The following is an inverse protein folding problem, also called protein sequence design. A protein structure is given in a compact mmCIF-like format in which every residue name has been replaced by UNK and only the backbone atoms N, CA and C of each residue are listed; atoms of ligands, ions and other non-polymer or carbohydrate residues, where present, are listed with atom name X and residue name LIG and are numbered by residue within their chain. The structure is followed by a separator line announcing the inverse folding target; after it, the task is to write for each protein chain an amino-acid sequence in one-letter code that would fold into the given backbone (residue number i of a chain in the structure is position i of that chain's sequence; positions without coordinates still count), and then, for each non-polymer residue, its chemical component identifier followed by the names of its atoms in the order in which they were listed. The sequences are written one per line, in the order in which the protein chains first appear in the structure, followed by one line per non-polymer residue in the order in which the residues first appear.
data_IF_698958792387
#
_entry.id   IF_698958792387
#
_cell.length_a   1.000
_cell.length_b   1.000
_cell.length_c   1.000
_cell.angle_alpha   90.00
_cell.angle_beta   90.00
_cell.angle_gamma   90.00
#
_symmetry.space_group_name_H-M   'P 1'
#
loop_
_entity.id
_entity.type
_entity.pdbx_description
1 polymer ?
#
# COMPACT_ATOMS: atom_id res chain seq x y z
N UNK A 1 14.14 -1.18 10.93
CA UNK A 1 13.78 0.05 10.84
C UNK A 1 11.92 -0.25 10.19
N UNK A 2 11.03 0.08 11.10
CA UNK A 2 9.25 -0.56 10.61
C UNK A 2 9.11 0.80 9.91
N UNK A 3 8.45 0.95 8.62
CA UNK A 3 7.86 2.25 7.95
C UNK A 3 6.28 2.01 7.53
N UNK A 4 5.00 2.69 7.61
CA UNK A 4 4.24 2.77 7.16
C UNK A 4 3.89 3.27 6.82
N UNK A 5 2.65 3.49 5.31
CA UNK A 5 2.06 4.31 4.61
C UNK A 5 0.77 4.71 5.33
N UNK A 6 0.74 6.19 5.34
CA UNK A 6 -0.33 6.41 5.78
C UNK A 6 -1.20 7.67 4.79
N UNK A 7 -2.44 7.70 5.17
CA UNK A 7 -3.23 8.99 3.97
C UNK A 7 -2.62 9.92 4.17
N UNK A 8 -2.63 10.35 3.30
CA UNK A 8 -2.13 12.46 2.96
C UNK A 8 -3.44 13.24 3.06
N UNK A 9 -4.08 12.48 3.13
CA UNK A 9 -5.44 13.75 3.45
C UNK A 9 -6.00 13.68 5.14
N UNK A 10 -5.27 12.22 5.60
CA UNK A 10 -5.63 12.27 7.49
C UNK A 10 -4.27 12.65 8.04
N UNK A 11 -3.31 11.86 7.92
CA UNK A 11 -2.19 11.93 8.63
C UNK A 11 -1.41 13.16 8.76
N UNK A 12 -1.77 13.71 7.17
CA UNK A 12 -0.57 15.18 6.69
C UNK A 12 -0.84 16.36 6.83
N UNK A 13 -2.27 16.94 7.51
CA UNK A 13 -3.29 17.94 7.04
C UNK A 13 -2.70 19.40 7.20
N UNK A 14 -1.63 19.15 8.36
CA UNK A 14 -0.96 20.38 8.70
C UNK A 14 0.58 20.21 9.58
N UNK A 15 1.12 21.12 9.80
CA UNK A 15 2.61 21.38 10.38
C UNK A 15 2.78 19.81 11.14
N UNK A 16 1.84 20.24 12.28
CA UNK A 16 1.97 19.34 13.73
C UNK A 16 1.38 18.08 13.16
N UNK A 17 0.76 17.72 12.56
CA UNK A 17 0.42 16.04 12.44
C UNK A 17 1.08 15.48 11.49
N UNK A 18 1.38 16.49 10.60
CA UNK A 18 2.85 15.79 9.48
C UNK A 18 3.79 15.61 10.02
N UNK A 19 4.63 16.25 10.97
CA UNK A 19 5.37 16.69 11.75
C UNK A 19 5.81 14.93 12.89
N UNK A 20 4.41 14.60 13.34
CA UNK A 20 4.40 13.34 14.36
C UNK A 20 4.18 12.66 13.60
N UNK A 21 3.66 12.29 11.93
CA UNK A 21 3.61 10.89 10.98
C UNK A 21 5.03 10.88 10.34
N UNK A 22 5.69 11.99 10.19
CA UNK A 22 6.99 11.78 10.19
C UNK A 22 7.81 11.08 11.25
N UNK A 23 8.09 11.77 11.86
CA UNK A 23 8.80 11.36 13.14
C UNK A 23 8.46 9.92 13.52
N UNK A 24 6.97 9.42 13.17
CA UNK A 24 6.55 8.09 13.81
C UNK A 24 6.72 6.98 12.22
N UNK A 25 7.75 7.73 11.45
CA UNK A 25 7.92 6.74 10.13
C UNK A 25 7.11 6.50 9.19
N UNK A 26 6.18 7.50 9.24
CA UNK A 26 4.80 6.94 8.31
C UNK A 26 5.23 7.79 6.96
N UNK A 27 5.34 7.05 5.76
CA UNK A 27 5.56 8.45 4.24
C UNK A 27 3.82 8.47 3.67
N UNK A 28 3.81 9.88 3.45
CA UNK A 28 2.33 10.46 2.98
C UNK A 28 1.98 9.94 2.01
N UNK A 29 0.97 8.89 1.96
CA UNK A 29 0.65 8.01 0.39
C UNK A 29 -1.08 8.90 0.22
N UNK A 30 -0.93 9.34 -1.03
CA UNK A 30 -2.15 9.77 -1.86
C UNK A 30 -3.37 8.87 -2.52
N UNK A 31 -4.83 9.20 -2.09
CA UNK A 31 -5.77 8.33 -2.33
C UNK A 31 -6.23 8.56 -3.88
N UNK A 32 -6.69 7.97 -4.57
CA UNK A 32 -7.14 8.44 -5.79
C UNK A 32 -8.56 8.88 -5.45
N UNK A 33 -9.43 9.18 -4.77
CA UNK A 33 -10.60 9.22 -4.83
C UNK A 33 -10.48 11.39 -3.60
N UNK A 34 -9.27 11.55 -3.15
CA UNK A 34 -9.37 12.97 -2.42
C UNK A 34 -7.58 13.18 -3.54
N UNK A 35 -7.49 12.86 -3.94
CA UNK A 35 -5.90 14.04 -4.32
C UNK A 35 -5.95 13.32 -5.65
N UNK A 36 -5.19 14.05 -7.01
CA UNK A 36 -4.92 13.75 -7.98
C UNK A 36 -3.65 12.91 -8.47
N UNK A 37 -2.99 13.11 -7.72
CA UNK A 37 -1.98 12.92 -7.25
C UNK A 37 -1.55 11.19 -6.32
N UNK A 38 -3.03 10.98 -6.12
CA UNK A 38 -2.88 9.41 -5.53
C UNK A 38 -2.49 8.39 -6.73
N UNK A 39 -2.56 6.99 -6.71
CA UNK A 39 -2.39 5.93 -7.70
C UNK A 39 -1.02 5.10 -7.29
N UNK A 40 -0.82 4.62 -9.01
CA UNK A 40 0.39 3.49 -8.23
C UNK A 40 1.56 4.06 -8.15
N UNK A 41 1.76 5.07 -9.33
CA UNK A 41 3.46 5.86 -9.49
C UNK A 41 2.95 7.02 -8.57
N UNK A 42 2.76 7.24 -7.43
CA UNK A 42 2.77 8.53 -6.64
C UNK A 42 4.41 8.28 -5.76
N UNK A 43 5.10 9.21 -5.81
CA UNK A 43 6.60 9.79 -5.36
C UNK A 43 6.40 8.62 -3.71
N UNK A 44 5.43 8.52 -3.30
CA UNK A 44 5.64 7.83 -1.88
C UNK A 44 6.15 6.43 -2.20
N UNK A 45 5.80 5.29 -3.26
CA UNK A 45 5.65 4.50 -3.70
C UNK A 45 6.97 4.02 -3.92
N UNK A 46 7.92 4.45 -4.61
CA UNK A 46 9.11 5.06 -5.07
C UNK A 46 10.11 4.49 -3.40
N UNK A 47 9.91 5.60 -2.70
CA UNK A 47 10.17 5.64 -1.43
C UNK A 47 10.14 4.05 -0.80
N UNK A 48 8.91 3.84 -1.03
CA UNK A 48 8.43 2.29 -0.02
C UNK A 48 9.42 1.58 -0.77
N UNK A 49 9.32 1.49 -2.05
CA UNK A 49 10.47 0.59 -2.43
C UNK A 49 11.67 0.46 -2.07
N UNK A 50 12.84 1.63 -2.32
CA UNK A 50 13.98 1.93 -1.90
C UNK A 50 14.15 1.61 -0.52
N UNK A 51 12.81 1.74 0.41
CA UNK A 51 13.32 1.22 1.78
C UNK A 51 13.35 -0.02 2.12
N UNK A 52 12.43 -1.09 1.29
CA UNK A 52 12.41 -2.25 1.21
C UNK A 52 13.91 -2.93 0.58
N UNK A 53 14.15 -2.30 -0.22
CA UNK A 53 15.44 -2.63 -0.69
C UNK A 53 16.99 -2.41 -0.64
N UNK A 54 18.06 -3.14 -0.87
CA UNK A 54 19.04 -3.13 -0.31
C UNK A 54 19.90 -1.82 -0.76
N UNK A 55 20.94 -1.33 -0.62
CA UNK A 55 21.96 0.00 -1.66
C UNK A 55 22.21 -1.19 -2.74
N UNK A 56 21.19 -0.30 -3.42
CA UNK A 56 21.45 -1.33 -5.11
C UNK A 56 23.08 -0.88 -5.59
N UNK A 57 23.71 -1.74 -6.89
CA UNK A 57 24.80 -0.82 -7.14
C UNK A 57 24.19 -0.43 -8.62
N UNK A 58 23.76 0.89 -8.56
CA UNK A 58 23.06 1.78 -9.63
C UNK A 58 22.57 0.79 -10.96
N UNK A 59 21.90 -0.23 -11.15
CA UNK A 59 21.88 -0.69 -12.16
C UNK A 59 20.12 -1.06 -12.74
N UNK A 60 19.54 -1.18 -11.95
CA UNK A 60 18.26 -1.02 -11.72
C UNK A 60 16.97 0.70 -12.00
N UNK A 61 17.12 0.59 -13.08
CA UNK A 61 15.69 1.62 -13.47
C UNK A 61 14.59 0.66 -13.08
N UNK A 62 14.35 1.68 -12.36
CA UNK A 62 12.70 1.21 -11.77
C UNK A 62 11.94 2.36 -12.92
N UNK A 63 10.46 1.89 -12.61
CA UNK A 63 9.52 2.46 -13.71
C UNK A 63 9.32 4.03 -12.92
N UNK A 64 9.81 4.44 -11.98
CA UNK A 64 9.59 5.18 -11.26
C UNK A 64 10.56 7.14 -11.54
N UNK A 65 11.87 6.04 -12.70
CA UNK A 65 12.70 7.19 -12.47
C UNK A 65 12.11 7.70 -13.77
N UNK A 66 12.24 9.27 -13.36
CA UNK A 66 12.64 10.06 -14.68
C UNK A 66 13.11 9.75 -16.07
N UNK A 67 12.27 10.10 -17.45
CA UNK A 67 13.34 9.80 -18.46
C UNK A 67 14.84 10.45 -18.46
N UNK A 68 14.71 11.57 -17.59
CA UNK A 68 15.67 12.30 -17.96
C UNK A 68 17.09 11.71 -17.07
N UNK A 69 17.39 10.34 -16.39
CA UNK A 69 18.23 9.70 -15.54
C UNK A 69 18.56 8.53 -16.10
N UNK A 70 18.64 7.92 -17.09
CA UNK A 70 19.11 6.86 -18.03
C UNK A 70 20.66 6.79 -18.06
N UNK A 71 21.50 6.58 -17.20
CA UNK A 71 23.06 6.58 -17.57
C UNK A 71 23.35 5.12 -16.93
N UNK A 72 24.34 4.22 -18.13
CA UNK A 72 24.87 2.99 -18.04
C UNK A 72 25.34 2.68 -16.46
N UNK A 73 24.78 1.09 -16.42
CA UNK A 73 25.58 0.72 -15.08
C UNK A 73 27.13 0.98 -14.72
N UNK A 74 27.12 2.30 -13.21
CA UNK A 74 28.50 2.40 -13.25
C UNK A 74 28.84 2.16 -11.80
N UNK A 75 29.94 1.21 -11.66
CA UNK A 75 30.46 0.78 -10.56
C UNK A 75 30.88 1.54 -9.33
N UNK A 76 30.36 3.21 -10.03
CA UNK A 76 30.73 4.65 -9.07
C UNK A 76 29.41 5.00 -8.44
N UNK A 77 29.94 5.07 -7.37
CA UNK A 77 28.53 5.88 -6.25
C UNK A 77 28.11 6.73 -7.14
N UNK A 78 26.69 7.00 -7.10
CA UNK A 78 26.23 8.01 -7.88
C UNK A 78 26.59 9.39 -7.43
N UNK A 79 26.55 10.01 -8.95
CA UNK A 79 28.18 11.26 -8.52
C UNK A 79 27.01 12.85 -7.78
N UNK A 80 25.34 12.31 -7.59
CA UNK A 80 24.72 12.93 -7.37
C UNK A 80 24.47 12.66 -5.85
N UNK A 81 24.32 13.34 -4.62
CA UNK A 81 23.66 12.66 -3.63
C UNK A 81 22.52 12.63 -3.13
N UNK A 82 21.40 11.43 -2.97
CA UNK A 82 20.01 11.29 -2.77
C UNK A 82 19.76 12.62 -2.02
N UNK A 83 18.52 13.37 -3.03
CA UNK A 83 17.73 14.67 -2.19
C UNK A 83 17.22 13.71 -0.61
N UNK A 84 17.73 14.28 -0.02
CA UNK A 84 17.44 14.17 1.74
C UNK A 84 15.92 14.79 1.72
N UNK A 85 15.08 14.73 0.75
CA UNK A 85 13.65 15.44 0.86
C UNK A 85 13.20 15.14 -0.24
N UNK A 86 11.90 14.75 -0.15
CA UNK A 86 10.94 14.28 -1.73
C UNK A 86 9.50 15.42 -1.92
N UNK A 87 8.83 14.96 -2.70
CA UNK A 87 7.58 16.04 -2.68
C UNK A 87 6.54 14.86 -3.23
N UNK A 88 5.41 15.13 -2.76
CA UNK A 88 4.37 14.18 -3.05
C UNK A 88 3.20 14.76 -3.91
N UNK A 89 3.37 15.88 -4.43
CA UNK A 89 2.49 16.97 -4.98
C UNK A 89 3.62 18.26 -6.43
N UNK A 90 4.70 18.33 -5.83
CA UNK A 90 5.46 19.20 -6.46
C UNK A 90 5.93 20.58 -5.54
N UNK A 91 5.09 20.47 -4.82
CA UNK A 91 4.91 21.75 -3.66
C UNK A 91 5.18 21.65 -2.14
N UNK A 92 5.00 20.50 -1.66
CA UNK A 92 5.01 20.07 -0.46
C UNK A 92 6.42 19.38 -0.56
N UNK A 93 6.99 18.79 0.87
CA UNK A 93 8.59 18.52 1.67
C UNK A 93 8.60 17.70 2.75
N UNK A 94 9.22 16.54 2.18
CA UNK A 94 8.82 15.62 3.46
C UNK A 94 10.36 14.94 3.23
N UNK A 95 10.56 14.87 4.35
CA UNK A 95 11.98 13.97 4.60
C UNK A 95 11.86 12.73 3.63
N UNK A 96 13.23 12.52 2.77
CA UNK A 96 12.94 11.16 1.97
C UNK A 96 13.63 10.28 2.81
N UNK A 97 13.42 9.43 3.89
CA UNK A 97 13.98 8.33 4.37
C UNK A 97 15.07 7.46 3.44
N UNK A 98 14.76 7.22 1.97
CA UNK A 98 15.55 5.81 1.70
C UNK A 98 17.10 6.93 0.94
N UNK A 99 17.04 8.35 1.22
CA UNK A 99 19.02 8.50 0.94
C UNK A 99 19.55 8.34 2.38
N UNK A 100 18.63 8.11 3.04
CA UNK A 100 19.81 7.08 4.48
C UNK A 100 20.09 5.38 4.24
N UNK A 101 21.17 5.17 3.95
CA UNK A 101 21.78 3.53 4.19
C UNK A 101 21.65 3.19 5.31
N UNK A 102 20.97 3.76 6.58
CA UNK A 102 20.74 2.54 7.32
C UNK A 102 19.28 2.63 7.69
N UNK A 103 18.33 2.99 7.04
CA UNK A 103 17.10 2.86 6.31
C UNK A 103 16.52 1.96 5.48
N UNK A 104 17.54 1.22 4.89
CA UNK A 104 17.36 0.17 3.69
C UNK A 104 17.37 -1.10 4.46
N UNK A 105 16.60 -2.16 3.52
CA UNK A 105 16.43 -3.44 4.18
C UNK A 105 15.18 -3.11 5.46
N UNK A 106 14.17 -1.79 5.26
CA UNK A 106 13.47 -2.00 6.38
C UNK A 106 12.41 -2.84 6.24
N UNK A 107 11.71 -2.45 6.55
CA UNK A 107 10.14 -3.25 7.33
C UNK A 107 9.14 -2.25 6.73
N UNK A 108 8.23 -2.48 5.71
CA UNK A 108 7.13 -1.57 5.39
C UNK A 108 4.97 -2.48 5.88
N UNK A 109 5.20 -1.50 6.54
CA UNK A 109 3.37 -1.96 6.86
C UNK A 109 2.62 -1.68 6.29
N UNK A 110 1.91 -1.92 5.65
CA UNK A 110 1.04 -1.73 4.75
C UNK A 110 -0.86 -2.15 4.96
N UNK A 111 -1.43 -1.37 4.74
CA UNK A 111 -3.41 -1.43 4.77
C UNK A 111 -3.76 -1.63 3.44
N UNK A 112 -3.57 -3.38 2.32
CA UNK A 112 -3.81 -2.84 1.13
C UNK A 112 -5.18 -3.11 0.42
N UNK A 113 -6.34 -3.28 1.53
CA UNK A 113 -7.36 -2.18 0.88
C UNK A 113 -7.32 -0.77 0.60
N UNK A 114 -6.46 0.03 1.62
CA UNK A 114 -6.16 1.43 1.20
C UNK A 114 -7.82 2.00 1.89
N UNK A 115 -8.74 1.78 2.71
CA UNK A 115 -9.64 2.44 3.70
C UNK A 115 -10.07 1.72 5.00
N UNK A 116 -10.59 2.01 5.52
CA UNK A 116 -11.44 1.46 6.95
C UNK A 116 -12.45 0.48 6.07
N UNK A 117 -12.47 -0.74 6.08
CA UNK A 117 -13.22 -1.75 5.94
C UNK A 117 -13.82 -2.14 7.32
N UNK A 118 -15.35 -2.09 7.65
CA UNK A 118 -15.98 -2.92 8.90
C UNK A 118 -16.99 -3.75 8.62
N UNK A 119 -16.75 -4.80 7.37
CA UNK A 119 -17.84 -5.92 6.92
C UNK A 119 -18.48 -6.36 8.42
N UNK A 120 -19.82 -6.80 8.10
CA UNK A 120 -20.87 -7.26 9.30
C UNK A 120 -19.70 -8.30 9.87
N UNK A 121 -19.20 -9.36 7.79
CA UNK A 121 -19.05 -11.29 8.20
C UNK A 121 -16.97 -10.99 8.07
N UNK A 122 -16.74 -9.79 8.77
CA UNK A 122 -15.27 -9.23 8.47
C UNK A 122 -14.95 -10.08 7.55
N UNK A 123 -15.41 -9.99 6.59
CA UNK A 123 -14.86 -10.29 4.89
C UNK A 123 -13.76 -9.45 4.32
N UNK A 124 -12.97 -9.49 3.67
CA UNK A 124 -12.10 -8.75 2.85
C UNK A 124 -12.26 -8.04 1.39
N UNK A 125 -12.24 -7.01 1.45
CA UNK A 125 -11.95 -6.42 -0.31
C UNK A 125 -10.82 -6.77 -1.27
N UNK A 126 -10.43 -6.65 -2.26
CA UNK A 126 -9.92 -6.57 -2.98
C UNK A 126 -8.40 -5.53 -2.64
N UNK A 127 -7.33 -5.98 -3.27
CA UNK A 127 -6.10 -5.56 -2.14
C UNK A 127 -4.95 -4.79 -3.40
N UNK A 128 -5.43 -3.49 -3.76
CA UNK A 128 -4.58 -2.14 -4.11
C UNK A 128 -3.61 -2.88 -4.58
N UNK A 129 -3.26 -2.67 -5.99
CA UNK A 129 -1.87 -2.63 -6.57
C UNK A 129 -0.66 -2.29 -6.28
N UNK A 130 -0.66 -1.51 -5.38
CA UNK A 130 0.39 -1.00 -4.92
C UNK A 130 1.42 -1.69 -4.07
N UNK A 131 0.64 -2.92 -3.38
CA UNK A 131 1.54 -3.91 -2.66
C UNK A 131 2.20 -5.02 -4.03
N UNK A 132 1.63 -4.94 -5.37
CA UNK A 132 2.45 -5.59 -6.04
C UNK A 132 3.76 -4.63 -6.44
N UNK A 133 3.92 -3.40 -6.34
CA UNK A 133 5.01 -2.93 -6.84
C UNK A 133 6.05 -3.46 -5.51
N UNK A 134 5.47 -3.30 -4.33
CA UNK A 134 6.47 -3.77 -3.17
C UNK A 134 7.24 -4.61 -3.22
N UNK A 135 6.39 -6.06 -3.76
CA UNK A 135 7.02 -7.23 -3.87
C UNK A 135 7.78 -7.63 -5.38
N UNK A 136 7.27 -6.74 -5.95
CA UNK A 136 7.55 -7.20 -7.78
C UNK A 136 9.25 -6.24 -8.08
N UNK A 137 9.09 -4.88 -7.81
CA UNK A 137 10.06 -4.05 -7.47
C UNK A 137 11.48 -4.12 -6.65
N UNK A 138 11.13 -4.24 -5.82
CA UNK A 138 12.04 -4.17 -4.39
C UNK A 138 12.96 -5.29 -4.56
N UNK A 139 14.41 -5.32 -4.17
CA UNK A 139 14.99 -5.77 -4.24
C UNK A 139 16.32 -5.91 -3.28
N UNK A 140 16.68 -6.57 -2.32
CA UNK A 140 16.38 -8.29 -2.76
C UNK A 140 14.90 -8.58 -2.30
N UNK A 141 14.35 -9.24 -2.76
CA UNK A 141 12.75 -9.85 -2.08
C UNK A 141 12.66 -9.32 -1.03
N UNK A 142 11.73 -8.58 -0.90
CA UNK A 142 11.14 -8.25 0.33
C UNK A 142 10.77 -9.77 1.31
N UNK A 143 10.75 -10.31 2.55
CA UNK A 143 10.07 -11.23 3.45
C UNK A 143 8.47 -10.82 3.44
N UNK A 144 7.44 -11.91 2.98
CA UNK A 144 6.23 -11.31 3.43
C UNK A 144 5.52 -11.96 4.54
N UNK A 145 4.86 -11.41 5.43
CA UNK A 145 4.30 -11.54 6.37
C UNK A 145 2.70 -11.07 6.48
N UNK A 146 1.99 -11.72 6.44
CA UNK A 146 0.47 -11.71 6.31
C UNK A 146 -0.13 -11.37 7.70
N UNK A 147 -1.11 -10.54 7.56
CA UNK A 147 -1.31 -10.12 9.06
C UNK A 147 -3.32 -9.90 8.95
N UNK A 148 -4.29 -10.77 9.25
CA UNK A 148 -5.16 -10.40 9.49
C UNK A 148 -5.90 -9.60 11.19
N UNK A 149 -6.00 -8.50 11.05
CA UNK A 149 -6.73 -7.97 12.49
C UNK A 149 -8.54 -7.88 12.08
N UNK A 150 -9.04 -8.31 13.57
CA UNK A 150 -10.60 -8.33 13.65
C UNK A 150 -10.69 -7.46 14.84
N UNK A 151 -11.94 -6.99 15.57
CA UNK A 151 -12.41 -5.69 16.67
C UNK A 151 -11.73 -4.88 16.71
N UNK A 152 -11.42 -4.30 16.07
CA UNK A 152 -10.85 -2.60 15.62
C UNK A 152 -12.36 -2.24 15.69
N UNK A 153 -13.21 -2.82 14.58
CA UNK A 153 -14.50 -1.95 14.45
C UNK A 153 -15.48 -1.88 15.70
N UNK A 154 -15.14 -2.62 16.42
CA UNK A 154 -15.88 -2.99 18.16
C UNK A 154 -15.25 -1.59 19.05
N UNK A 155 -13.65 -1.25 18.95
CA UNK A 155 -13.26 -0.09 19.08
C UNK A 155 -13.67 1.04 18.73
N UNK A 156 -13.84 1.43 17.47
CA UNK A 156 -14.20 2.91 16.33
C UNK A 156 -15.07 2.39 15.96
N UNK A 157 -16.62 1.82 15.88
CA UNK A 157 -17.29 1.45 14.99
C UNK A 157 -17.85 3.01 14.13
N UNK A 158 -17.98 2.79 12.84
CA UNK A 158 -18.07 3.76 11.89
C UNK A 158 -20.37 4.15 12.01
N UNK A 159 -20.60 3.38 13.16
CA UNK A 159 -21.61 3.89 13.19
C UNK A 159 -22.02 4.61 14.99
N UNK A 160 -20.84 4.91 14.94
CA UNK A 160 -20.61 5.51 16.49
C UNK A 160 -21.49 6.70 16.56
N UNK A 161 -21.92 6.81 18.04
CA UNK A 161 -22.50 7.92 18.40
C UNK A 161 -21.58 8.80 19.50
N UNK A 162 -21.92 10.09 19.91
CA UNK A 162 -21.46 11.29 20.39
C UNK A 162 -20.85 10.27 22.27
N UNK A 163 -19.66 10.46 22.63
CA UNK A 163 -18.89 11.11 21.97
C UNK A 163 -18.08 10.02 20.57
N UNK A 164 -18.15 10.52 19.41
CA UNK A 164 -17.12 10.00 18.55
C UNK A 164 -15.60 9.88 17.97
N UNK A 165 -15.20 10.36 19.35
CA UNK A 165 -13.49 10.69 18.89
C UNK A 165 -13.17 9.85 20.18
N UNK A 166 -14.17 9.05 20.57
CA UNK A 166 -13.32 8.12 22.33
C UNK A 166 -13.64 6.48 21.84
N UNK A 167 -12.47 6.02 21.92
CA UNK A 167 -12.39 4.70 21.72
C UNK A 167 -12.83 3.58 22.84
N UNK A 168 -14.15 2.64 22.68
CA UNK A 168 -14.74 2.44 23.47
C UNK A 168 -13.47 1.20 24.16
N UNK A 169 -13.98 0.83 25.32
CA UNK A 169 -12.96 0.11 26.40
C UNK A 169 -13.31 -0.80 26.43
N UNK A 170 -12.86 -2.08 26.61
CA UNK A 170 -13.37 -3.89 27.26
C UNK A 170 -13.88 -4.20 25.56
N UNK A 171 -13.22 -4.04 24.98
CA UNK A 171 -13.56 -4.98 23.75
C UNK A 171 -12.29 -5.50 23.17
N UNK A 172 -12.62 -6.73 22.60
CA UNK A 172 -11.43 -7.80 22.17
C UNK A 172 -10.74 -7.24 20.56
N UNK A 173 -9.38 -6.79 20.38
CA UNK A 173 -8.74 -7.44 19.41
C UNK A 173 -8.32 -8.63 19.38
N UNK A 174 -8.63 -9.10 17.85
CA UNK A 174 -7.88 -10.38 17.70
C UNK A 174 -6.99 -10.03 16.31
N UNK A 175 -5.29 -10.30 16.72
CA UNK A 175 -4.42 -10.32 15.29
C UNK A 175 -4.00 -11.49 15.51
N UNK A 176 -4.04 -12.25 13.83
CA UNK A 176 -3.46 -12.97 13.69
C UNK A 176 -2.58 -13.13 13.06
N UNK A 177 -1.46 -13.17 13.07
CA UNK A 177 0.29 -13.12 11.98
C UNK A 177 0.40 -14.62 11.68
N UNK A 178 0.59 -14.30 10.70
CA UNK A 178 1.03 -15.85 9.86
C UNK A 178 2.32 -15.75 9.44
N UNK A 179 2.94 -17.20 9.64
CA UNK A 179 4.70 -17.08 9.32
C UNK A 179 5.10 -16.55 8.32
N UNK A 180 6.37 -16.38 8.59
CA UNK A 180 7.03 -15.46 7.37
C UNK A 180 6.93 -16.71 6.10
N UNK A 181 6.58 -16.03 5.06
CA UNK A 181 6.56 -17.00 4.08
C UNK A 181 7.64 -17.16 2.56
N UNK A 182 8.04 -17.80 1.97
CA UNK A 182 9.47 -17.63 1.12
C UNK A 182 8.59 -16.74 0.39
N UNK A 183 9.21 -16.21 -0.33
CA UNK A 183 9.07 -14.81 -1.32
C UNK A 183 9.19 -15.73 -2.52
N UNK A 184 10.10 -16.42 -2.43
CA UNK A 184 10.52 -17.08 -4.18
C UNK A 184 9.80 -18.14 -4.27
N UNK A 185 9.05 -19.03 -3.58
CA UNK A 185 8.06 -19.72 -3.47
C UNK A 185 6.80 -19.41 -3.42
N UNK A 186 6.25 -18.01 -3.18
CA UNK A 186 4.88 -17.33 -2.95
C UNK A 186 4.84 -16.88 -4.38
N UNK A 187 5.88 -15.78 -5.04
CA UNK A 187 5.59 -14.95 -6.09
C UNK A 187 6.85 -15.06 -6.98
N UNK A 188 7.46 -16.26 -6.50
CA UNK A 188 8.97 -16.33 -7.77
C UNK A 188 8.30 -16.55 -8.87
N UNK A 189 7.51 -17.14 -9.75
CA UNK A 189 6.73 -16.79 -11.02
C UNK A 189 6.86 -15.71 -11.52
N UNK A 190 5.68 -14.78 -10.86
CA UNK A 190 5.52 -13.43 -11.06
C UNK A 190 7.56 -12.10 -11.08
N UNK A 191 7.52 -12.76 -10.23
CA UNK A 191 9.00 -11.98 -9.96
C UNK A 191 9.48 -12.20 -10.89
N UNK A 192 10.07 -13.51 -11.76
CA UNK A 192 10.60 -13.86 -12.74
C UNK A 192 10.42 -13.26 -13.84
N UNK A 193 8.63 -13.53 -14.36
CA UNK A 193 8.10 -12.25 -15.58
C UNK A 193 8.50 -11.07 -14.89
N UNK A 194 8.53 -10.82 -14.14
CA UNK A 194 8.60 -9.26 -13.62
C UNK A 194 10.11 -8.73 -14.18
N UNK A 195 11.34 -9.42 -13.85
CA UNK A 195 12.58 -9.24 -13.97
C UNK A 195 13.07 -9.68 -15.75
N UNK A 196 12.33 -10.24 -16.76
CA UNK A 196 12.06 -10.60 -17.91
C UNK A 196 11.48 -9.34 -18.81
N UNK A 197 10.31 -9.22 -18.25
CA UNK A 197 9.73 -6.94 -18.25
C UNK A 197 10.82 -6.46 -18.16
N UNK A 198 11.52 -6.30 -16.97
CA UNK A 198 12.31 -4.75 -17.14
C UNK A 198 13.56 -5.26 -17.88
N UNK A 199 14.10 -6.45 -17.89
CA UNK A 199 15.16 -6.66 -19.13
C UNK A 199 14.95 -6.21 -20.62
N UNK A 200 13.55 -6.11 -20.77
CA UNK A 200 13.10 -5.36 -22.06
C UNK A 200 13.38 -3.65 -22.25
N UNK A 201 13.99 -3.06 -21.31
CA UNK A 201 14.13 -2.13 -20.86
C UNK A 201 13.24 -0.65 -21.61
N UNK A 202 11.72 -0.78 -21.65
CA UNK A 202 10.80 -0.18 -22.07
C UNK A 202 10.40 0.38 -20.88
N UNK A 203 9.73 1.56 -20.64
CA UNK A 203 9.55 2.06 -18.89
C UNK A 203 8.04 2.07 -19.12
N UNK A 204 7.16 2.10 -20.58
CA UNK A 204 5.83 1.98 -20.58
C UNK A 204 5.33 0.91 -20.57
N UNK A 205 6.31 -0.15 -21.19
CA UNK A 205 5.68 -1.26 -21.05
C UNK A 205 5.55 -1.70 -19.64
N UNK A 206 6.60 -1.38 -18.61
CA UNK A 206 6.61 -1.70 -17.37
C UNK A 206 5.38 -0.56 -16.55
N UNK A 207 4.59 0.50 -17.02
CA UNK A 207 4.00 0.98 -16.74
C UNK A 207 2.64 0.71 -16.78
N UNK A 208 2.03 0.25 -18.02
CA UNK A 208 0.91 0.23 -18.59
C UNK A 208 0.82 -1.12 -19.47
N UNK A 209 2.06 -1.68 -19.28
CA UNK A 209 1.84 -2.96 -20.52
C UNK A 209 0.64 -4.00 -19.93
N UNK A 210 0.07 -4.92 -21.04
CA UNK A 210 -0.89 -6.02 -20.03
C UNK A 210 -0.25 -6.76 -19.28
N UNK A 211 0.72 -7.62 -19.52
CA UNK A 211 1.71 -8.07 -19.04
C UNK A 211 1.89 -7.95 -17.63
N UNK A 212 2.81 -6.22 -17.23
CA UNK A 212 2.91 -5.72 -15.89
C UNK A 212 1.59 -5.70 -15.42
N UNK A 213 0.06 -5.09 -15.61
CA UNK A 213 -1.03 -5.22 -15.45
C UNK A 213 -1.50 -6.95 -15.00
N UNK A 214 -1.56 -7.85 -15.40
CA UNK A 214 -1.37 -8.53 -14.69
C UNK A 214 -0.73 -9.59 -14.01
N UNK A 215 0.69 -9.12 -14.20
CA UNK A 215 1.53 -9.56 -12.86
C UNK A 215 1.19 -9.04 -11.50
N UNK A 216 0.69 -7.41 -11.84
CA UNK A 216 0.37 -6.73 -10.46
C UNK A 216 -1.37 -7.64 -9.89
N UNK A 217 -2.08 -7.56 -11.01
CA UNK A 217 -3.75 -8.25 -10.68
C UNK A 217 -3.46 -9.64 -9.79
N UNK A 218 -2.06 -10.86 -9.90
CA UNK A 218 -1.55 -12.11 -9.75
C UNK A 218 -1.00 -11.98 -8.46
N UNK A 219 0.02 -10.65 -8.44
CA UNK A 219 0.30 -10.89 -6.71
C UNK A 219 -0.38 -9.90 -6.05
N UNK A 220 -1.02 -9.08 -6.20
CA UNK A 220 -2.44 -8.47 -5.36
C UNK A 220 -3.08 -9.35 -4.70
N UNK A 221 -3.85 -10.68 -5.66
CA UNK A 221 -4.70 -11.37 -5.45
C UNK A 221 -3.92 -12.34 -4.19
N UNK A 222 -2.66 -13.11 -4.76
CA UNK A 222 -2.22 -13.61 -3.85
C UNK A 222 -1.69 -13.45 -2.18
N UNK A 223 -1.78 -11.78 -2.04
CA UNK A 223 -1.56 -11.13 -1.04
C UNK A 223 -2.77 -11.08 -0.26
N UNK A 224 -3.62 -11.01 -0.64
CA UNK A 224 -4.98 -11.14 -0.11
C UNK A 224 -5.72 -12.87 0.16
N UNK A 225 -4.94 -13.99 -0.93
CA UNK A 225 -5.16 -15.28 -0.31
C UNK A 225 -4.91 -15.70 0.89
N UNK A 226 -3.64 -14.92 1.10
CA UNK A 226 -2.18 -15.54 2.28
C UNK A 226 -3.32 -14.36 3.51
N UNK A 227 -3.92 -13.44 3.79
CA UNK A 227 -4.39 -12.86 4.31
C UNK A 227 -6.08 -13.81 5.02
N UNK A 228 -6.56 -14.19 3.55
CA UNK A 228 -7.69 -14.73 3.38
C UNK A 228 -7.91 -16.03 4.65
N UNK A 229 -6.48 -17.02 4.29
CA UNK A 229 -5.99 -17.90 5.64
C UNK A 229 -6.00 -17.96 6.81
N UNK A 230 -5.57 -16.54 7.13
CA UNK A 230 -5.37 -16.29 8.64
C UNK A 230 -6.88 -16.00 9.01
N UNK A 231 -7.49 -15.37 8.23
CA UNK A 231 -9.13 -15.24 8.36
C UNK A 231 -9.99 -16.21 8.71
N UNK A 232 -9.61 -17.25 7.78
CA UNK A 232 -10.54 -18.67 8.30
C UNK A 232 -10.10 -19.31 9.40
N UNK A 233 -8.61 -19.38 9.52
CA UNK A 233 -7.84 -19.87 11.01
C UNK A 233 -8.36 -19.32 12.34
N UNK A 234 -8.55 -18.11 11.89
CA UNK A 234 -9.14 -16.95 12.88
C UNK A 234 -10.47 -17.66 13.29
N UNK A 235 -11.60 -18.44 13.03
CA UNK A 235 -12.61 -19.05 13.01
C UNK A 235 -13.85 -18.35 12.30
N UNK A 236 -13.28 -17.64 11.09
CA UNK A 236 -14.54 -17.12 10.06
C UNK A 236 -14.82 -17.83 8.80
N UNK A 237 -16.07 -17.67 8.34
CA UNK A 237 -16.07 -19.04 7.26
C UNK A 237 -15.46 -18.51 5.95
N UNK A 238 -14.77 -19.48 5.33
CA UNK A 238 -14.21 -19.04 4.05
C UNK A 238 -15.26 -18.61 3.21
N UNK A 239 -14.88 -17.92 2.06
CA UNK A 239 -15.48 -16.72 1.40
C UNK A 239 -15.92 -17.92 0.18
N UNK A 240 -17.38 -17.74 0.05
CA UNK A 240 -17.42 -18.52 -0.95
C UNK A 240 -17.56 -18.17 -2.41
N UNK A 241 -17.89 -16.39 -2.37
CA UNK A 241 -18.02 -15.54 -3.84
C UNK A 241 -16.56 -14.67 -3.93
N UNK A 242 -16.11 -15.02 -4.92
CA UNK A 242 -14.71 -14.45 -5.53
C UNK A 242 -14.82 -13.04 -5.71
N UNK A 243 -16.27 -12.53 -6.07
CA UNK A 243 -16.31 -11.13 -6.28
C UNK A 243 -15.88 -9.84 -5.25
N UNK A 244 -16.12 -10.03 -3.84
CA UNK A 244 -15.12 -9.05 -2.87
C UNK A 244 -13.73 -8.77 -3.64
N UNK A 245 -13.01 -9.77 -3.87
CA UNK A 245 -12.09 -9.74 -4.36
C UNK A 245 -11.11 -9.12 -5.25
N UNK A 246 -12.27 -8.86 -6.52
CA UNK A 246 -12.37 -7.84 -7.75
C UNK A 246 -12.80 -6.46 -7.48
N UNK A 247 -11.67 -5.52 -8.06
CA UNK A 247 -11.87 -4.30 -7.95
C UNK A 247 -13.34 -3.54 -8.33
N UNK A 248 -13.88 -4.19 -9.86
CA UNK A 248 -15.07 -4.09 -10.33
C UNK A 248 -16.35 -4.28 -9.42
N UNK A 249 -16.47 -5.14 -8.93
CA UNK A 249 -17.31 -5.36 -7.93
C UNK A 249 -17.73 -3.91 -7.22
N UNK A 250 -16.58 -3.81 -6.30
CA UNK A 250 -16.57 -2.23 -5.77
C UNK A 250 -17.30 -0.96 -6.38
N UNK A 251 -16.71 -0.88 -7.61
CA UNK A 251 -16.72 -0.10 -8.46
C UNK A 251 -18.73 0.95 -8.52
N UNK A 252 -19.30 -0.37 -7.95
CA UNK A 252 -20.98 -0.28 -7.96
C UNK A 252 -21.30 0.58 -6.15
N UNK A 253 -20.36 0.61 -5.34
CA UNK A 253 -20.11 1.87 -4.21
C UNK A 253 -20.58 3.30 -4.61
N UNK A 254 -21.37 3.80 -4.34
CA UNK A 254 -21.58 4.89 -4.50
C UNK A 254 -21.06 5.93 -4.36
N UNK A 255 -21.04 7.19 -5.06
CA UNK A 255 -19.73 8.23 -4.87
C UNK A 255 -20.39 9.21 -4.04
N UNK A 256 -20.80 8.85 -2.29
CA UNK A 256 -20.97 9.86 -1.67
C UNK A 256 -19.97 9.55 -0.44
N UNK A 257 -20.21 10.55 0.74
CA UNK A 257 -19.59 10.74 1.53
C UNK A 257 -19.92 9.37 3.00
N UNK A 258 -21.36 9.43 2.91
CA UNK A 258 -21.82 8.06 3.39
C UNK A 258 -22.86 7.36 3.00
N UNK A 259 -22.20 5.95 3.06
CA UNK A 259 -23.03 5.12 2.35
C UNK A 259 -23.22 3.51 3.19
N UNK A 260 -24.32 2.84 3.10
CA UNK A 260 -24.17 0.97 3.04
C UNK A 260 -23.29 0.52 1.80
N UNK A 261 -22.67 0.01 1.47
CA UNK A 261 -22.10 -0.74 0.77
C UNK A 261 -23.42 -1.75 0.13
N UNK A 262 -23.61 -1.96 -1.64
CA UNK A 262 -24.28 -2.91 -2.20
C UNK A 262 -23.64 -4.02 -2.16
N UNK A 263 -22.54 -4.48 -1.95
CA UNK A 263 -21.55 -5.64 -2.02
C UNK A 263 -21.64 -6.30 -0.69
N UNK A 264 -21.90 -6.04 -0.05
CA UNK A 264 -21.57 -6.83 1.29
C UNK A 264 -21.97 -5.94 2.50
N UNK A 265 -23.09 -5.04 2.44
CA UNK A 265 -23.50 -4.15 2.98
C UNK A 265 -22.63 -3.52 4.57
N UNK A 266 -21.70 -3.58 4.45
CA UNK A 266 -20.58 -2.76 4.96
C UNK A 266 -20.77 -1.11 4.97
N UNK A 267 -20.92 -0.10 6.32
CA UNK A 267 -20.91 1.02 6.53
C UNK A 267 -19.68 2.19 6.25
N UNK A 268 -19.78 2.72 4.99
CA UNK A 268 -19.03 3.46 4.08
C UNK A 268 -18.98 4.52 4.86
N UNK A 269 -17.92 5.52 5.30
CA UNK A 269 -17.73 6.62 5.53
C UNK A 269 -16.77 7.43 5.00
N UNK A 270 -16.69 7.97 3.71
CA UNK A 270 -15.37 8.73 3.07
C UNK A 270 -15.18 10.02 3.34
N UNK A 271 -14.50 10.49 4.30
CA UNK A 271 -14.17 12.01 4.57
C UNK A 271 -13.48 12.74 3.59
N UNK A 272 -14.24 13.07 2.78
CA UNK A 272 -14.24 13.98 1.61
C UNK A 272 -14.04 15.71 1.72
N UNK A 273 -13.65 15.94 0.90
CA UNK A 273 -14.23 17.65 0.97
C UNK A 273 -15.63 18.12 1.67
N UNK A 274 -15.99 18.86 2.53
CA UNK A 274 -17.39 19.15 2.63
C UNK A 274 -17.39 19.94 1.60
N UNK A 275 -18.24 19.85 0.51
CA UNK A 275 -18.87 20.44 -0.90
C UNK A 275 -19.64 22.00 0.56
N UNK A 276 -18.12 22.29 -0.07
CA UNK A 276 -18.42 24.15 0.42
C UNK A 276 -19.64 24.57 -0.33
N UNK A 277 -20.91 25.04 0.31
CA UNK A 277 -22.23 25.25 0.49
C UNK A 277 -21.78 26.55 -0.95
#
# INVERSE_FOLDING_TARGET
MRWGLGAHDICFKNKATSTFFSLGQVLPTHRLWYSPYGGLYQPTMAQAVKLLSGPSPASWSTASDSPLSATPASTRPPAVPQPLFFSTNGVDQFPAPSAYPAYRNAWVHVFPEACCHQSPDSGLRYFKWGVSRLILESDPAPEFIPMFVHGTQHIMAEDRGWPRWAPRIGKTVKIVIGEPTDVDQLFGHQRAAWRKLVAKGDPELLRNGPEATELRISVARRVRDEVEKLRESAGFPAEKDEAPALAETWAKDPLRTKFKSPVDGSLVNRHGPRERP
#
